data_IF_777476946159
#
_entry.id   IF_777476946159
#
_cell.length_a   1.000
_cell.length_b   1.000
_cell.length_c   1.000
_cell.angle_alpha   90.00
_cell.angle_beta   90.00
_cell.angle_gamma   90.00
#
_symmetry.space_group_name_H-M   'P 1'
#
loop_
_entity.id
_entity.type
_entity.pdbx_description
1 polymer ?
#
# COMPACT_ATOMS: atom_id res chain seq x y z
N UNK A 1 -24.07 -19.06 22.13
CA UNK A 1 -22.37 -18.96 22.08
C UNK A 1 -22.31 -19.32 20.86
N UNK A 2 -22.86 -18.01 19.65
CA UNK A 2 -22.96 -18.29 18.44
C UNK A 2 -22.84 -17.14 17.90
N UNK A 3 -22.99 -15.94 18.46
CA UNK A 3 -23.09 -14.43 18.17
C UNK A 3 -21.39 -13.88 17.91
N UNK A 4 -20.87 -14.50 18.87
CA UNK A 4 -19.27 -13.80 19.34
C UNK A 4 -18.58 -14.29 18.04
N UNK A 5 -18.60 -15.79 17.94
CA UNK A 5 -18.06 -16.43 15.94
C UNK A 5 -18.18 -15.65 14.83
N UNK A 6 -19.73 -15.30 14.78
CA UNK A 6 -19.51 -14.45 13.10
C UNK A 6 -19.10 -13.13 13.38
N UNK A 7 -18.89 -12.20 14.66
CA UNK A 7 -18.05 -10.90 14.82
C UNK A 7 -17.35 -11.46 14.58
N UNK A 8 -16.04 -12.22 15.25
CA UNK A 8 -14.57 -12.47 15.00
C UNK A 8 -14.12 -12.95 13.48
N UNK A 9 -15.23 -13.51 12.64
CA UNK A 9 -14.87 -14.42 11.84
C UNK A 9 -15.07 -13.11 10.32
N UNK A 10 -15.85 -12.17 10.39
CA UNK A 10 -16.33 -11.43 9.87
C UNK A 10 -15.37 -10.31 9.87
N UNK A 11 -14.34 -10.15 10.98
CA UNK A 11 -13.04 -9.11 11.41
C UNK A 11 -11.70 -10.06 10.80
N UNK A 12 -11.97 -11.18 10.88
CA UNK A 12 -10.49 -12.20 10.20
C UNK A 12 -10.71 -11.87 8.54
N UNK A 13 -12.16 -11.93 7.93
CA UNK A 13 -12.07 -11.96 6.49
C UNK A 13 -11.70 -10.53 6.33
N UNK A 14 -12.16 -9.72 6.64
CA UNK A 14 -12.59 -7.83 6.67
C UNK A 14 -11.12 -7.60 6.17
N UNK A 15 -9.58 -8.04 7.49
CA UNK A 15 -8.84 -8.06 7.55
C UNK A 15 -7.84 -8.88 6.32
N UNK A 16 -8.27 -9.99 5.71
CA UNK A 16 -7.73 -10.39 4.47
C UNK A 16 -8.35 -9.60 2.94
N UNK A 17 -9.32 -9.37 3.13
CA UNK A 17 -10.16 -8.14 2.02
C UNK A 17 -9.37 -6.75 1.79
N UNK A 18 -9.14 -6.40 3.28
CA UNK A 18 -8.30 -5.72 2.98
C UNK A 18 -6.54 -5.30 2.85
N UNK A 19 -6.04 -6.42 3.63
CA UNK A 19 -4.64 -6.65 2.76
C UNK A 19 -4.41 -6.53 1.55
N UNK A 20 -5.90 -7.68 0.57
CA UNK A 20 -5.68 -7.61 -0.74
C UNK A 20 -5.96 -7.35 -1.24
N UNK A 21 -6.55 -5.78 -1.15
CA UNK A 21 -6.80 -4.21 -1.78
C UNK A 21 -5.19 -3.56 -1.78
N UNK A 22 -4.69 -3.77 -0.54
CA UNK A 22 -3.59 -3.21 -0.17
C UNK A 22 -2.47 -3.36 -1.19
N UNK A 23 -2.17 -5.15 -1.27
CA UNK A 23 -1.47 -6.33 -2.23
C UNK A 23 -1.51 -5.10 -3.85
N UNK A 24 -2.66 -5.33 -4.20
CA UNK A 24 -3.12 -4.83 -5.41
C UNK A 24 -2.97 -3.50 -5.75
N UNK A 25 -3.13 -2.45 -4.95
CA UNK A 25 -2.78 -1.18 -4.87
C UNK A 25 -1.18 -1.09 -5.43
N UNK A 26 -0.68 -1.82 -4.64
CA UNK A 26 1.15 -1.52 -4.47
C UNK A 26 1.80 -1.70 -5.69
N UNK A 27 1.19 -2.69 -6.26
CA UNK A 27 1.28 -3.72 -7.52
C UNK A 27 1.00 -2.85 -8.58
N UNK A 28 -0.10 -2.19 -8.32
CA UNK A 28 -0.25 -1.72 -9.82
C UNK A 28 -0.05 -0.27 -9.79
N UNK A 29 0.32 0.47 -8.79
CA UNK A 29 1.00 1.58 -8.97
C UNK A 29 2.34 1.62 -9.18
N UNK A 30 3.41 0.51 -8.99
CA UNK A 30 4.65 -0.12 -8.96
C UNK A 30 4.40 -1.14 -11.04
N UNK A 31 3.37 -1.27 -10.93
CA UNK A 31 3.34 -1.54 -12.59
C UNK A 31 2.87 -0.49 -13.43
N UNK A 32 2.26 0.64 -13.61
CA UNK A 32 1.39 1.63 -13.95
C UNK A 32 3.48 2.82 -14.69
N UNK A 33 3.73 2.96 -13.61
CA UNK A 33 5.02 3.39 -13.42
C UNK A 33 5.95 2.85 -14.26
N UNK A 34 6.05 1.61 -14.18
CA UNK A 34 6.76 1.16 -15.05
C UNK A 34 6.43 1.17 -16.58
N UNK A 35 5.08 0.53 -17.03
CA UNK A 35 4.28 0.90 -18.09
C UNK A 35 4.64 2.09 -18.26
N UNK A 36 4.35 3.42 -17.85
CA UNK A 36 5.03 4.65 -18.31
C UNK A 36 6.66 4.87 -18.36
N UNK A 37 7.45 4.07 -18.20
CA UNK A 37 8.47 4.11 -18.24
C UNK A 37 9.23 4.45 -17.26
N UNK A 38 8.49 4.74 -16.15
CA UNK A 38 9.43 5.86 -15.26
C UNK A 38 10.00 5.20 -13.84
N UNK A 39 9.90 3.83 -14.23
CA UNK A 39 9.87 2.58 -12.95
C UNK A 39 11.78 3.37 -11.96
N UNK A 40 12.86 3.63 -12.61
CA UNK A 40 13.99 4.16 -11.79
C UNK A 40 14.19 4.96 -10.97
N UNK A 41 13.56 5.81 -11.48
CA UNK A 41 13.68 7.24 -11.46
C UNK A 41 12.46 7.92 -11.09
N UNK A 42 11.20 7.41 -10.33
CA UNK A 42 9.90 7.39 -9.98
C UNK A 42 10.01 7.50 -8.44
N UNK A 43 10.02 8.26 -7.93
CA UNK A 43 9.62 8.26 -6.22
C UNK A 43 8.36 7.79 -6.25
N UNK A 44 7.41 7.82 -7.26
CA UNK A 44 6.21 6.73 -6.48
C UNK A 44 6.27 5.51 -6.86
N UNK A 45 6.94 4.72 -7.62
CA UNK A 45 7.56 3.62 -7.98
C UNK A 45 8.68 2.86 -6.63
N UNK A 46 9.04 3.42 -6.33
CA UNK A 46 10.59 3.27 -4.96
C UNK A 46 9.25 2.96 -3.70
N UNK A 47 8.51 4.33 -3.43
CA UNK A 47 7.65 4.62 -2.39
C UNK A 47 6.39 3.44 -2.57
N UNK A 48 6.09 2.94 -3.44
CA UNK A 48 4.87 1.78 -3.87
C UNK A 48 5.52 0.04 -3.86
N UNK A 49 7.58 0.33 -3.72
CA UNK A 49 7.83 -0.65 -3.53
C UNK A 49 8.16 -1.01 -1.93
N UNK A 50 8.57 -0.01 -1.37
CA UNK A 50 8.54 -0.21 0.31
C UNK A 50 7.77 0.06 1.07
N UNK A 51 6.03 0.12 0.50
CA UNK A 51 5.01 -0.34 1.02
C UNK A 51 4.76 -2.24 0.60
N UNK A 52 4.85 -1.89 -0.87
CA UNK A 52 4.72 -3.34 -0.74
C UNK A 52 5.20 -4.68 -0.44
N UNK A 53 6.32 -4.60 -0.46
CA UNK A 53 7.29 -5.68 0.01
C UNK A 53 7.67 -4.98 1.72
N UNK A 54 7.76 -4.31 1.94
CA UNK A 54 7.99 -3.59 3.32
C UNK A 54 7.14 -3.69 4.74
N UNK A 55 5.58 -3.41 3.82
CA UNK A 55 4.55 -3.67 4.38
C UNK A 55 3.71 -4.50 4.59
N UNK A 56 2.93 -4.17 2.78
CA UNK A 56 1.54 -5.19 2.29
C UNK A 56 2.04 -6.74 2.57
N UNK A 57 2.68 -7.02 2.27
CA UNK A 57 3.37 -8.51 2.47
C UNK A 57 3.39 -9.13 3.09
N UNK A 58 4.26 -8.75 4.33
CA UNK A 58 4.69 -8.58 5.49
C UNK A 58 3.08 -9.01 6.20
N UNK A 59 2.68 -8.01 6.57
CA UNK A 59 1.25 -7.88 6.73
C UNK A 59 -0.11 -8.79 6.54
N UNK A 60 0.23 -9.21 5.16
CA UNK A 60 -1.03 -10.10 4.67
C UNK A 60 -0.50 -11.11 4.64
N UNK A 61 0.98 -12.18 5.05
CA UNK A 61 1.78 -13.03 5.40
C UNK A 61 1.48 -13.09 6.94
N UNK A 62 1.17 -12.21 7.83
CA UNK A 62 1.57 -12.79 9.11
C UNK A 62 -0.15 -13.08 9.52
N UNK A 63 -1.21 -12.24 8.66
CA UNK A 63 -2.58 -12.52 8.52
C UNK A 63 -2.99 -13.83 8.09
N UNK A 64 -2.25 -14.25 6.83
CA UNK A 64 -2.81 -16.15 6.73
C UNK A 64 -1.40 -16.99 7.56
N UNK A 65 -0.73 -16.70 7.87
CA UNK A 65 -0.16 -17.77 9.19
C UNK A 65 -0.72 -18.07 10.33
N UNK A 66 -1.04 -16.49 11.41
CA UNK A 66 -1.71 -16.68 12.26
C UNK A 66 -3.33 -16.53 12.11
N UNK A 67 -3.85 -17.12 11.76
CA UNK A 67 -5.58 -16.67 11.33
C UNK A 67 -6.16 -17.04 12.49
N UNK A 68 -5.79 -17.76 13.77
CA UNK A 68 -6.66 -17.68 14.95
C UNK A 68 -6.26 -16.90 15.64
N UNK A 69 -5.02 -16.01 15.69
CA UNK A 69 -4.95 -14.93 16.45
C UNK A 69 -5.84 -13.77 15.93
N UNK A 70 -5.77 -13.28 16.78
CA UNK A 70 -6.47 -11.55 16.65
C UNK A 70 -5.17 -10.55 16.29
N UNK A 71 -5.18 -9.91 15.28
CA UNK A 71 -4.06 -8.74 14.56
C UNK A 71 -3.15 -8.18 15.51
N UNK A 72 -3.70 -7.63 16.33
CA UNK A 72 -3.14 -6.84 17.37
C UNK A 72 -2.37 -7.81 18.52
N UNK A 73 -2.76 -9.31 18.41
CA UNK A 73 -2.36 -10.46 19.16
C UNK A 73 -0.77 -10.84 18.65
N UNK A 74 -0.62 -10.61 17.41
CA UNK A 74 0.30 -10.85 17.19
C UNK A 74 1.89 -10.59 17.15
N UNK A 75 2.57 -10.64 17.16
CA UNK A 75 4.10 -10.18 17.67
C UNK A 75 4.92 -11.17 16.48
N UNK A 76 5.73 -9.85 16.35
CA UNK A 76 6.67 -10.32 14.72
C UNK A 76 7.55 -9.73 14.84
N UNK A 77 9.09 -9.99 14.70
CA UNK A 77 10.49 -9.54 15.40
C UNK A 77 10.47 -8.65 16.33
N UNK A 78 9.77 -8.83 17.20
CA UNK A 78 9.57 -7.88 18.61
C UNK A 78 8.43 -6.28 17.99
N UNK A 79 7.89 -6.39 17.38
CA UNK A 79 7.17 -5.76 17.01
C UNK A 79 6.10 -5.95 17.02
N UNK A 80 4.46 -5.55 17.67
CA UNK A 80 2.94 -5.91 17.56
C UNK A 80 2.47 -5.59 16.13
N UNK A 81 1.49 -6.32 15.86
CA UNK A 81 0.56 -6.83 15.06
C UNK A 81 0.09 -5.09 14.34
N UNK A 82 -0.19 -4.13 15.95
CA UNK A 82 -0.93 -3.21 15.46
C UNK A 82 0.19 -1.94 14.97
N UNK A 83 1.26 -2.40 15.63
CA UNK A 83 2.64 -0.86 15.40
C UNK A 83 2.69 -1.33 13.69
N UNK A 84 3.00 -2.66 13.31
CA UNK A 84 3.19 -3.32 12.14
C UNK A 84 2.35 -2.43 11.07
N UNK A 85 0.67 -2.58 11.50
CA UNK A 85 -0.40 -1.82 10.78
C UNK A 85 0.04 -0.36 10.58
N UNK A 86 -0.10 0.37 11.83
CA UNK A 86 0.07 1.73 11.73
C UNK A 86 1.72 2.32 11.01
N UNK A 87 2.87 1.23 10.94
CA UNK A 87 3.66 1.61 9.97
C UNK A 87 3.61 1.36 8.18
N UNK A 88 2.50 0.34 8.54
CA UNK A 88 2.19 0.01 6.77
C UNK A 88 1.05 1.09 6.26
N UNK A 89 0.50 2.19 7.29
CA UNK A 89 -0.50 3.04 6.67
C UNK A 89 0.84 4.40 6.73
N UNK A 90 1.57 4.74 7.18
CA UNK A 90 2.77 5.53 7.19
C UNK A 90 3.22 5.45 5.96
N UNK A 91 3.25 4.17 5.48
CA UNK A 91 3.75 3.87 3.78
C UNK A 91 3.38 4.07 2.71
N UNK A 92 2.17 3.73 3.42
CA UNK A 92 1.15 3.47 2.08
C UNK A 92 0.55 4.99 2.05
N UNK A 93 0.41 5.83 3.20
CA UNK A 93 0.46 7.59 2.80
C UNK A 93 1.79 8.40 2.22
N UNK A 94 2.61 7.89 2.36
CA UNK A 94 4.01 8.01 1.48
C UNK A 94 3.71 7.50 0.32
N UNK A 95 3.43 6.30 -0.62
CA UNK A 95 3.37 6.10 -1.84
C UNK A 95 1.63 6.90 -2.66
N UNK A 96 0.84 7.10 -1.71
CA UNK A 96 -0.30 8.05 -2.29
C UNK A 96 0.37 9.33 -3.01
N UNK A 97 0.98 10.22 -1.65
CA UNK A 97 1.55 11.75 -1.69
C UNK A 97 2.26 11.34 -2.93
N UNK A 98 3.23 10.48 -2.85
CA UNK A 98 4.72 10.62 -4.35
C UNK A 98 3.59 9.97 -5.48
N UNK A 99 2.48 9.58 -5.46
CA UNK A 99 2.04 9.34 -6.54
C UNK A 99 1.45 10.20 -7.34
N UNK A 100 0.56 11.56 -6.03
CA UNK A 100 -0.26 12.43 -6.46
C UNK A 100 0.98 13.49 -6.59
N UNK A 101 2.45 14.02 -6.14
CA UNK A 101 3.04 15.20 -6.36
C UNK A 101 3.71 15.02 -7.96
N UNK A 102 4.00 13.56 -8.10
CA UNK A 102 4.49 12.87 -9.37
C UNK A 102 3.56 13.31 -10.56
N UNK A 103 2.37 12.87 -10.51
CA UNK A 103 1.18 13.39 -11.02
C UNK A 103 0.99 14.44 -11.60
N UNK A 104 0.88 15.54 -9.96
CA UNK A 104 1.25 17.05 -10.82
C UNK A 104 2.31 17.36 -11.54
N UNK A 105 3.16 17.50 -10.92
CA UNK A 105 4.41 17.39 -11.60
C UNK A 105 4.53 17.52 -13.47
N UNK A 106 4.01 16.54 -13.39
CA UNK A 106 4.00 15.88 -14.65
C UNK A 106 3.06 16.82 -16.04
N UNK A 107 2.09 16.92 -15.31
CA UNK A 107 0.86 18.22 -15.66
C UNK A 107 0.89 19.70 -15.65
N UNK A 108 1.79 19.55 -15.09
CA UNK A 108 2.26 21.04 -14.98
C UNK A 108 3.49 21.32 -16.23
N UNK A 109 4.83 20.22 -16.05
CA UNK A 109 5.60 20.05 -17.22
C UNK A 109 4.49 20.31 -18.52
N UNK A 110 3.56 19.33 -18.82
CA UNK A 110 2.67 19.08 -19.87
C UNK A 110 1.91 20.28 -20.26
N UNK A 111 1.21 21.28 -19.59
CA UNK A 111 0.95 22.51 -19.23
C UNK A 111 1.91 23.77 -20.08
N UNK A 112 2.81 23.43 -19.31
CA UNK A 112 4.20 24.52 -19.81
C UNK A 112 4.91 24.56 -21.21
N UNK A 113 4.78 22.64 -21.44
CA UNK A 113 4.99 22.59 -22.97
C UNK A 113 3.93 23.09 -24.13
N UNK A 114 2.93 23.18 -23.77
CA UNK A 114 1.52 23.42 -24.59
C UNK A 114 1.83 25.04 -25.09
N UNK A 115 2.08 25.43 -23.52
CA UNK A 115 2.35 27.05 -23.68
C UNK A 115 3.43 27.69 -24.87
N UNK A 116 4.45 26.64 -25.18
CA UNK A 116 5.67 27.12 -25.77
C UNK A 116 5.55 26.66 -27.01
N UNK A 117 4.61 26.12 -27.87
CA UNK A 117 4.28 25.97 -29.26
C UNK A 117 3.52 26.66 -29.68
N UNK A 118 2.59 27.56 -28.98
CA UNK A 118 1.56 28.80 -29.65
C UNK A 118 2.41 30.19 -29.77
N UNK A 119 3.59 30.18 -29.58
CA UNK A 119 4.62 31.38 -30.17
C UNK A 119 5.48 30.99 -31.32
#
# INVERSE_FOLDING_TARGET
MIFIFKIIEDRKVAGVVAGALFLEIGLLTMFLEWKWGRKWGSLAFWAAAIFFLGSAVPVMGLRLTHWEMAFDDIQWLGVTGRQLHQMGNGTYMAMLLMAVVEGLRDRWALRGARGRTRH
#
